data_IF_601034790974
#
_entry.id   IF_601034790974
#
_cell.length_a   1.000
_cell.length_b   1.000
_cell.length_c   1.000
_cell.angle_alpha   90.00
_cell.angle_beta   90.00
_cell.angle_gamma   90.00
#
_symmetry.space_group_name_H-M   'P 1'
#
loop_
_entity.id
_entity.type
_entity.pdbx_description
1 polymer ?
#
# COMPACT_ATOMS: atom_id res chain seq x y z
N UNK A 1 -24.36 31.48 16.13
CA UNK A 1 -23.11 30.53 15.09
C UNK A 1 -22.21 31.36 15.71
N UNK A 2 -21.93 32.24 15.93
CA UNK A 2 -20.82 33.25 16.75
C UNK A 2 -20.84 32.91 17.78
N UNK A 3 -21.88 33.36 18.12
CA UNK A 3 -22.10 33.73 19.97
C UNK A 3 -22.30 32.20 20.65
N UNK A 4 -22.71 31.17 19.87
CA UNK A 4 -22.37 29.85 20.11
C UNK A 4 -21.03 29.13 20.41
N UNK A 5 -20.58 29.64 19.24
CA UNK A 5 -19.06 29.14 19.24
C UNK A 5 -17.88 29.93 20.67
N UNK A 6 -18.63 31.12 20.71
CA UNK A 6 -17.76 31.90 21.39
C UNK A 6 -17.93 31.00 23.58
N UNK A 7 -19.72 30.90 23.00
CA UNK A 7 -19.78 30.00 24.22
C UNK A 7 -19.35 28.60 24.81
N UNK A 8 -19.02 27.89 24.00
CA UNK A 8 -18.09 26.46 23.91
C UNK A 8 -16.85 26.56 23.84
N UNK A 9 -15.88 27.61 23.68
CA UNK A 9 -14.83 28.15 23.73
C UNK A 9 -14.72 28.56 24.98
N UNK A 10 -15.64 29.29 25.53
CA UNK A 10 -15.49 29.58 27.25
C UNK A 10 -15.43 28.55 28.32
N UNK A 11 -16.47 27.46 27.66
CA UNK A 11 -16.87 26.25 28.46
C UNK A 11 -15.53 25.45 28.51
N UNK A 12 -14.82 25.39 27.64
CA UNK A 12 -13.52 24.74 27.39
C UNK A 12 -12.39 25.46 28.18
N UNK A 13 -12.45 26.31 28.24
CA UNK A 13 -11.31 27.45 28.91
C UNK A 13 -11.78 27.03 30.22
N UNK A 14 -12.53 27.22 30.52
CA UNK A 14 -12.74 26.84 32.35
C UNK A 14 -12.64 25.50 33.09
N UNK A 15 -12.68 24.58 31.82
CA UNK A 15 -12.84 23.07 32.29
C UNK A 15 -11.18 22.88 32.00
N UNK A 16 -10.13 23.51 31.46
CA UNK A 16 -8.95 23.61 30.95
C UNK A 16 -8.68 23.84 32.40
N UNK A 17 -8.73 25.18 33.32
CA UNK A 17 -8.37 26.24 34.12
C UNK A 17 -8.30 25.05 35.33
N UNK A 18 -9.87 24.44 35.45
CA UNK A 18 -10.18 23.27 36.37
C UNK A 18 -9.27 22.28 36.71
N UNK A 19 -8.57 21.95 35.87
CA UNK A 19 -7.61 20.87 35.03
C UNK A 19 -6.16 21.41 35.79
N UNK A 20 -5.66 22.37 35.27
CA UNK A 20 -4.55 23.38 35.52
C UNK A 20 -4.09 23.48 37.22
N UNK A 21 -5.84 23.66 38.15
CA UNK A 21 -5.44 24.16 39.10
C UNK A 21 -5.57 22.92 40.19
N UNK A 22 -5.89 21.82 39.73
CA UNK A 22 -5.22 20.15 40.34
C UNK A 22 -4.16 19.81 40.36
N UNK A 23 -3.56 20.44 39.60
CA UNK A 23 -1.77 19.96 39.10
C UNK A 23 -1.11 21.00 40.25
N UNK A 24 -0.88 22.28 40.63
CA UNK A 24 -0.50 22.87 41.39
C UNK A 24 -0.13 22.54 42.72
N UNK A 25 -0.36 21.50 43.31
CA UNK A 25 -0.17 20.98 44.99
C UNK A 25 1.07 20.13 45.09
N UNK A 26 2.36 20.90 44.99
CA UNK A 26 3.60 20.33 45.31
C UNK A 26 4.73 21.40 45.88
N UNK A 27 5.05 21.59 46.96
CA UNK A 27 5.88 22.35 47.02
C UNK A 27 7.22 22.47 47.00
N UNK A 28 7.72 23.47 46.83
CA UNK A 28 9.24 23.62 45.68
C UNK A 28 10.61 22.64 46.89
N UNK A 29 11.28 22.08 46.08
CA UNK A 29 12.56 22.65 46.36
C UNK A 29 14.31 22.82 45.28
N UNK A 30 15.05 23.13 45.60
CA UNK A 30 16.06 24.95 46.04
C UNK A 30 16.82 23.90 44.84
N UNK A 31 17.74 25.50 44.29
CA UNK A 31 18.25 25.46 43.22
C UNK A 31 19.90 24.69 43.25
N UNK A 32 20.12 24.67 42.27
CA UNK A 32 21.86 24.59 41.69
C UNK A 32 22.06 24.37 40.23
N UNK A 33 22.45 25.77 39.83
CA UNK A 33 23.06 25.24 38.09
C UNK A 33 24.36 25.06 38.03
N UNK A 34 24.61 23.77 37.49
CA UNK A 34 26.06 23.66 37.06
C UNK A 34 25.74 23.11 35.69
N UNK A 35 26.76 23.68 34.68
CA UNK A 35 26.89 23.84 33.42
C UNK A 35 27.08 22.19 32.71
N UNK A 36 27.15 22.24 31.36
CA UNK A 36 27.02 21.29 30.42
C UNK A 36 27.11 19.73 30.28
N UNK A 37 26.17 19.75 29.23
CA UNK A 37 26.49 18.20 28.49
C UNK A 37 25.60 18.37 27.47
N UNK A 38 25.37 18.19 25.68
CA UNK A 38 24.70 17.96 24.76
C UNK A 38 24.83 16.35 24.47
N UNK A 39 23.54 15.90 25.43
CA UNK A 39 23.74 13.93 25.14
C UNK A 39 22.61 13.81 25.87
N UNK A 40 21.11 14.10 25.34
CA UNK A 40 19.71 13.31 26.10
C UNK A 40 18.79 14.01 25.03
N UNK A 41 18.99 13.58 23.89
CA UNK A 41 17.45 13.46 23.26
C UNK A 41 16.65 12.30 23.73
N UNK A 42 16.30 12.82 24.48
CA UNK A 42 14.75 12.02 25.28
C UNK A 42 14.33 10.98 24.63
N UNK A 43 14.24 10.05 24.00
CA UNK A 43 13.16 9.47 23.82
C UNK A 43 11.61 9.25 24.72
N UNK A 44 11.16 10.27 24.46
CA UNK A 44 9.76 10.29 24.95
C UNK A 44 9.00 9.17 24.13
N UNK A 45 9.11 7.74 24.86
CA UNK A 45 8.27 6.70 24.53
C UNK A 45 6.60 7.72 24.33
N UNK A 46 6.21 7.88 23.37
CA UNK A 46 4.59 8.37 23.36
C UNK A 46 3.99 7.03 23.68
N UNK A 47 3.24 7.05 24.73
CA UNK A 47 2.01 6.29 25.03
C UNK A 47 1.66 6.19 23.90
N UNK A 48 1.44 5.11 23.03
CA UNK A 48 0.67 5.10 21.78
C UNK A 48 -0.72 4.27 22.05
N UNK A 49 -1.59 5.51 22.31
CA UNK A 49 -3.18 5.43 22.12
C UNK A 49 -3.36 5.22 21.36
N UNK A 50 -3.06 4.33 20.28
CA UNK A 50 -3.39 3.66 18.80
C UNK A 50 -4.25 2.37 19.00
N UNK A 51 -5.81 2.89 18.16
CA UNK A 51 -6.69 1.95 18.48
C UNK A 51 -6.86 1.39 16.83
N UNK A 52 -7.20 -0.20 16.77
CA UNK A 52 -7.47 -0.38 15.49
C UNK A 52 -8.85 -1.49 15.71
N UNK A 53 -9.90 -0.81 14.71
CA UNK A 53 -11.57 -1.45 15.34
C UNK A 53 -11.35 -2.75 14.19
N UNK A 54 -11.79 -3.88 14.26
CA UNK A 54 -12.34 -5.09 13.08
C UNK A 54 -13.59 -4.69 13.05
N UNK A 55 -13.95 -5.01 12.00
CA UNK A 55 -15.46 -5.40 11.41
C UNK A 55 -15.53 -6.22 10.38
N UNK A 56 -15.72 -7.32 10.21
CA UNK A 56 -15.98 -8.24 9.18
C UNK A 56 -14.18 -8.06 8.19
N UNK A 57 -14.43 -8.00 7.45
CA UNK A 57 -13.40 -7.29 6.19
C UNK A 57 -12.83 -6.10 6.08
N UNK A 58 -13.80 -4.80 7.00
CA UNK A 58 -13.42 -3.56 7.16
C UNK A 58 -12.81 -3.47 8.50
N UNK A 59 -11.81 -2.19 8.44
CA UNK A 59 -10.46 -2.13 10.14
C UNK A 59 -10.31 -0.43 9.75
N UNK A 60 -10.60 0.12 10.74
CA UNK A 60 -10.38 1.84 10.92
C UNK A 60 -9.87 2.38 12.02
N UNK A 61 -8.38 2.71 11.80
CA UNK A 61 -7.70 3.48 12.85
C UNK A 61 -7.90 4.54 13.20
N UNK A 62 -7.76 4.94 14.33
CA UNK A 62 -7.52 5.53 15.35
C UNK A 62 -6.17 6.14 15.87
N UNK A 63 -5.73 7.75 16.43
CA UNK A 63 -4.28 7.48 16.94
C UNK A 63 -4.68 9.36 17.35
N UNK A 64 -5.55 9.43 17.08
CA UNK A 64 -5.86 10.69 18.28
C UNK A 64 -6.07 10.47 19.80
N UNK A 65 -5.68 11.08 20.32
CA UNK A 65 -5.56 10.35 21.57
C UNK A 65 -6.80 10.46 22.77
N UNK A 66 -7.60 11.78 22.38
CA UNK A 66 -8.81 11.86 22.84
C UNK A 66 -9.73 10.78 22.50
N UNK A 67 -10.22 10.32 20.94
CA UNK A 67 -10.43 9.37 20.81
C UNK A 67 -10.86 8.13 20.77
N UNK A 68 -9.24 7.63 20.59
CA UNK A 68 -8.75 6.40 21.24
C UNK A 68 -9.27 6.23 22.71
N UNK A 69 -8.76 6.91 23.38
CA UNK A 69 -9.18 6.85 24.69
C UNK A 69 -10.63 6.46 24.83
N UNK A 70 -11.67 7.43 24.66
CA UNK A 70 -13.00 7.54 24.53
C UNK A 70 -13.23 6.19 23.82
N UNK A 71 -13.07 5.76 22.99
CA UNK A 71 -13.60 4.42 22.44
C UNK A 71 -13.02 3.26 23.15
N UNK A 72 -11.74 3.46 23.65
CA UNK A 72 -11.41 2.10 24.42
C UNK A 72 -12.10 2.11 26.22
N UNK A 73 -12.50 3.00 26.22
CA UNK A 73 -13.11 3.41 27.78
C UNK A 73 -14.69 2.67 27.54
N UNK A 74 -15.36 3.36 26.56
CA UNK A 74 -16.67 2.77 26.20
C UNK A 74 -16.98 2.14 25.06
N UNK A 75 -17.32 0.64 25.87
CA UNK A 75 -17.88 -0.32 24.75
C UNK A 75 -18.88 0.12 24.01
N UNK A 76 -19.81 1.00 24.79
CA UNK A 76 -21.21 1.14 23.55
C UNK A 76 -20.83 1.78 22.45
N UNK A 77 -19.57 3.15 22.69
CA UNK A 77 -19.56 3.80 21.12
C UNK A 77 -18.50 2.59 20.49
N UNK A 78 -17.94 1.54 21.13
CA UNK A 78 -17.15 0.83 19.90
C UNK A 78 -18.29 0.15 18.90
N UNK A 79 -19.39 -0.31 20.05
CA UNK A 79 -20.46 -1.35 19.49
C UNK A 79 -21.12 -0.33 18.82
N UNK A 80 -21.41 0.63 18.93
CA UNK A 80 -22.21 1.84 18.02
C UNK A 80 -21.64 2.20 16.68
N UNK A 81 -20.29 2.17 17.02
CA UNK A 81 -19.35 2.68 15.28
C UNK A 81 -19.29 1.19 14.18
N UNK A 82 -19.02 0.36 15.12
CA UNK A 82 -19.59 -1.00 14.53
C UNK A 82 -20.50 -1.60 13.65
N UNK A 83 -21.49 -1.11 14.69
CA UNK A 83 -22.85 -1.19 14.48
C UNK A 83 -23.42 -0.40 13.04
N UNK A 84 -22.84 1.01 12.75
CA UNK A 84 -23.02 2.11 11.64
C UNK A 84 -22.43 1.27 10.58
N UNK A 85 -21.25 0.53 10.33
CA UNK A 85 -21.26 -0.20 8.95
C UNK A 85 -21.63 -1.40 8.91
N UNK A 86 -22.51 -2.19 9.81
CA UNK A 86 -23.00 -3.20 8.85
C UNK A 86 -24.41 -2.94 8.22
N UNK A 87 -24.81 -2.04 8.47
CA UNK A 87 -26.09 -1.20 7.42
C UNK A 87 -25.24 -1.13 6.09
N UNK A 88 -25.31 -2.16 5.61
CA UNK A 88 -25.38 -1.73 3.62
C UNK A 88 -26.61 -0.61 3.43
N UNK A 89 -26.86 0.44 3.89
CA UNK A 89 -27.81 1.39 3.42
C UNK A 89 -27.57 1.76 1.71
N UNK A 90 -29.03 1.05 1.50
CA UNK A 90 -29.41 1.81 0.14
C UNK A 90 -29.46 3.16 0.44
N UNK A 91 -27.74 4.11 0.32
CA UNK A 91 -27.97 5.24 0.20
C UNK A 91 -27.96 6.19 -1.17
N UNK A 92 -29.47 7.17 -0.89
CA UNK A 92 -29.33 7.97 -2.19
C UNK A 92 -28.00 8.72 -1.88
N UNK A 93 -27.76 9.23 -3.26
CA UNK A 93 -26.29 9.73 -3.25
C UNK A 93 -26.39 11.00 -2.58
N UNK A 94 -25.60 10.59 -1.02
CA UNK A 94 -25.89 12.80 -0.53
C UNK A 94 -24.98 13.96 -1.52
N UNK A 95 -25.77 14.92 -1.72
CA UNK A 95 -25.19 15.83 -2.43
C UNK A 95 -23.65 16.49 -2.32
N UNK A 96 -23.10 15.92 -0.65
CA UNK A 96 -21.33 15.88 -0.16
C UNK A 96 -21.10 14.73 -0.08
N UNK A 97 -21.23 13.80 -0.83
CA UNK A 97 -20.41 12.22 -1.13
C UNK A 97 -19.09 12.86 -2.44
N UNK A 98 -17.82 12.83 -2.08
CA UNK A 98 -16.66 12.66 -2.47
C UNK A 98 -16.55 11.85 -3.86
N UNK A 99 -17.44 10.92 -3.69
CA UNK A 99 -17.47 9.80 -4.86
C UNK A 99 -17.79 10.53 -6.05
N UNK A 100 -17.94 10.97 -6.19
CA UNK A 100 -18.97 11.82 -7.61
C UNK A 100 -18.04 12.89 -8.24
N UNK A 101 -16.65 13.00 -7.56
CA UNK A 101 -15.25 13.50 -7.94
C UNK A 101 -14.76 12.61 -9.24
N UNK A 102 -14.31 11.03 -8.18
CA UNK A 102 -13.71 10.00 -8.99
C UNK A 102 -14.91 9.31 -9.72
N UNK A 103 -15.73 9.03 -9.20
CA UNK A 103 -16.53 7.89 -10.59
C UNK A 103 -18.21 8.06 -10.00
N UNK A 104 -19.17 8.68 -10.83
CA UNK A 104 -20.33 8.29 -10.54
C UNK A 104 -21.01 7.18 -10.26
N UNK A 105 -21.42 6.75 -9.29
CA UNK A 105 -21.96 4.80 -9.29
C UNK A 105 -23.99 4.83 -10.21
N UNK A 106 -23.58 4.39 -10.96
CA UNK A 106 -24.78 3.89 -11.94
C UNK A 106 -25.69 3.00 -11.71
N UNK A 107 -26.54 3.08 -10.64
CA UNK A 107 -27.34 1.93 -9.54
C UNK A 107 -28.35 1.50 -10.77
N UNK A 108 -28.42 1.93 -11.49
CA UNK A 108 -29.61 1.14 -12.75
C UNK A 108 -28.81 0.16 -13.33
N UNK A 109 -27.51 0.03 -12.70
CA UNK A 109 -26.57 -1.10 -13.70
C UNK A 109 -25.61 -1.96 -12.42
N UNK A 110 -26.02 -3.36 -11.66
CA UNK A 110 -24.71 -3.83 -10.69
C UNK A 110 -23.90 -3.72 -11.61
N UNK A 111 -22.68 -3.91 -10.83
CA UNK A 111 -21.52 -3.88 -11.83
C UNK A 111 -20.99 -5.44 -12.03
N UNK A 112 -21.59 -6.39 -11.75
CA UNK A 112 -21.69 -7.36 -12.31
C UNK A 112 -21.95 -7.69 -13.86
N UNK A 113 -22.79 -6.93 -14.38
CA UNK A 113 -22.71 -7.10 -16.00
C UNK A 113 -21.80 -6.72 -16.76
N UNK A 114 -20.59 -6.21 -16.26
CA UNK A 114 -19.62 -6.40 -16.65
C UNK A 114 -18.52 -7.35 -16.61
N UNK A 115 -18.86 -8.56 -15.84
CA UNK A 115 -18.60 -9.98 -15.51
C UNK A 115 -18.27 -10.35 -16.96
N UNK A 116 -16.79 -10.79 -17.57
CA UNK A 116 -17.24 -11.63 -18.41
C UNK A 116 -17.70 -13.42 -18.52
N UNK A 117 -17.52 -13.70 -20.04
CA UNK A 117 -17.77 -15.16 -19.79
C UNK A 117 -16.67 -16.04 -18.52
N UNK A 118 -17.30 -17.44 -17.71
CA UNK A 118 -16.45 -18.10 -17.26
C UNK A 118 -14.85 -18.56 -17.58
N UNK A 119 -15.35 -18.83 -19.08
CA UNK A 119 -14.10 -18.98 -19.62
C UNK A 119 -12.98 -18.39 -19.44
N UNK A 120 -13.51 -17.00 -20.26
CA UNK A 120 -12.83 -15.83 -20.53
C UNK A 120 -12.04 -15.24 -19.18
N UNK A 121 -12.86 -14.97 -18.00
CA UNK A 121 -12.37 -15.28 -16.57
C UNK A 121 -11.22 -15.72 -16.10
N UNK A 122 -11.09 -17.15 -16.37
CA UNK A 122 -10.34 -18.22 -15.91
C UNK A 122 -9.15 -18.23 -16.89
N UNK A 123 -8.99 -17.74 -18.07
CA UNK A 123 -8.04 -17.44 -18.37
C UNK A 123 -7.33 -16.42 -17.98
N UNK A 124 -7.98 -15.10 -17.87
CA UNK A 124 -7.25 -13.81 -17.44
C UNK A 124 -6.78 -14.22 -16.00
N UNK A 125 -7.35 -15.09 -15.31
CA UNK A 125 -6.48 -15.38 -13.80
C UNK A 125 -5.12 -16.22 -13.94
N UNK A 126 -5.42 -17.21 -14.86
CA UNK A 126 -4.47 -18.12 -15.26
C UNK A 126 -3.09 -17.11 -15.60
N UNK A 127 -3.36 -15.77 -16.44
CA UNK A 127 -2.44 -14.98 -17.11
C UNK A 127 -1.76 -14.08 -16.22
N UNK A 128 -2.70 -13.68 -15.27
CA UNK A 128 -2.57 -12.75 -13.72
C UNK A 128 -1.06 -13.53 -13.27
N UNK A 129 -1.58 -14.19 -12.70
CA UNK A 129 -0.53 -15.58 -12.42
C UNK A 129 0.38 -15.95 -13.23
N UNK A 130 0.93 -15.83 -13.93
CA UNK A 130 2.05 -16.51 -15.00
C UNK A 130 2.53 -15.46 -15.74
N UNK A 131 2.24 -14.20 -15.49
CA UNK A 131 2.78 -12.99 -16.29
C UNK A 131 2.56 -11.95 -15.88
N UNK A 132 1.50 -11.24 -14.98
CA UNK A 132 1.36 -10.05 -13.99
C UNK A 132 2.13 -10.11 -13.15
N UNK A 133 1.75 -11.21 -12.10
CA UNK A 133 2.16 -11.07 -10.37
C UNK A 133 4.11 -11.18 -10.93
N UNK A 134 4.59 -11.93 -11.62
CA UNK A 134 6.17 -12.21 -11.59
C UNK A 134 6.66 -10.96 -12.52
N UNK A 135 6.11 -10.23 -13.99
CA UNK A 135 6.44 -9.01 -14.55
C UNK A 135 6.84 -7.98 -13.74
N UNK A 136 5.43 -7.65 -13.06
CA UNK A 136 5.05 -6.47 -12.13
C UNK A 136 5.97 -6.36 -10.77
N UNK A 137 5.99 -7.63 -10.64
CA UNK A 137 6.74 -7.97 -8.34
C UNK A 137 5.92 -7.65 -7.79
N UNK A 138 4.35 -7.92 -8.12
CA UNK A 138 3.42 -7.34 -6.98
C UNK A 138 3.02 -8.54 -6.85
N UNK A 139 3.72 -8.99 -5.34
CA UNK A 139 3.22 -10.13 -4.06
C UNK A 139 2.04 -9.23 -3.50
N UNK A 140 1.13 -8.45 -4.45
CA UNK A 140 -0.18 -7.65 -3.69
C UNK A 140 -1.10 -8.91 -3.48
N UNK A 141 -1.04 -10.24 -3.89
CA UNK A 141 -2.24 -11.34 -3.58
C UNK A 141 -1.29 -12.24 -2.83
N UNK A 142 -2.65 -12.52 -2.12
CA UNK A 142 -2.10 -14.22 -1.39
C UNK A 142 -2.84 -15.03 -2.58
N UNK A 143 -2.08 -15.84 -3.48
CA UNK A 143 -2.87 -16.54 -4.38
C UNK A 143 -3.93 -17.83 -3.78
N UNK A 144 -3.03 -18.73 -2.91
CA UNK A 144 -4.37 -19.46 -2.23
C UNK A 144 -5.88 -18.86 -1.89
N UNK A 145 -5.48 -17.89 -1.53
CA UNK A 145 -7.17 -17.29 -0.68
C UNK A 145 -7.43 -16.08 -2.31
N UNK A 146 -6.65 -15.34 -3.28
CA UNK A 146 -7.35 -14.68 -4.25
C UNK A 146 -8.10 -15.78 -4.98
N UNK A 147 -7.14 -17.40 -5.27
CA UNK A 147 -7.47 -17.88 -5.80
C UNK A 147 -9.22 -18.30 -5.95
N UNK A 148 -9.50 -18.90 -4.44
CA UNK A 148 -11.30 -18.92 -3.90
C UNK A 148 -11.77 -17.56 -3.93
N UNK A 149 -11.52 -16.30 -3.80
CA UNK A 149 -12.23 -15.22 -4.07
C UNK A 149 -12.36 -15.17 -5.83
N UNK A 150 -11.45 -15.64 -6.57
CA UNK A 150 -11.80 -15.12 -8.03
C UNK A 150 -12.35 -16.21 -8.44
N UNK A 151 -12.47 -17.57 -7.77
CA UNK A 151 -13.54 -18.46 -8.77
C UNK A 151 -15.06 -18.35 -7.89
N UNK A 152 -15.11 -18.00 -6.55
CA UNK A 152 -16.29 -17.64 -6.41
C UNK A 152 -16.88 -16.65 -7.09
N UNK A 153 -16.42 -15.10 -7.33
CA UNK A 153 -16.54 -14.37 -8.34
C UNK A 153 -17.18 -14.95 -9.55
N UNK A 154 -16.20 -16.16 -10.17
CA UNK A 154 -16.81 -16.43 -11.79
C UNK A 154 -17.65 -17.47 -11.41
N UNK A 155 -18.03 -17.72 -9.92
CA UNK A 155 -19.12 -18.57 -10.19
C UNK A 155 -20.33 -18.11 -10.26
N UNK A 156 -20.41 -17.20 -9.26
CA UNK A 156 -21.87 -16.04 -9.25
C UNK A 156 -21.43 -14.55 -9.51
N UNK A 157 -21.15 -14.33 -9.74
CA UNK A 157 -21.06 -12.11 -9.98
C UNK A 157 -22.15 -12.13 -9.37
N UNK A 158 -23.48 -12.51 -9.38
CA UNK A 158 -24.31 -11.70 -9.28
C UNK A 158 -24.60 -11.24 -7.34
N UNK A 159 -24.59 -12.25 -6.88
CA UNK A 159 -24.17 -12.37 -5.55
C UNK A 159 -22.80 -11.83 -4.53
N UNK A 160 -21.89 -11.83 -5.60
CA UNK A 160 -20.42 -11.16 -5.49
C UNK A 160 -21.06 -9.58 -4.98
N UNK A 161 -19.55 -9.62 -3.13
CA UNK A 161 -19.45 -8.66 -3.23
C UNK A 161 -18.77 -7.24 -4.09
N UNK A 162 -19.02 -6.24 -4.07
CA UNK A 162 -18.33 -4.54 -5.15
C UNK A 162 -16.92 -5.17 -4.55
N UNK A 163 -16.46 -5.35 -3.73
CA UNK A 163 -14.85 -5.23 -3.05
C UNK A 163 -14.06 -6.23 -3.91
N UNK A 164 -15.30 -7.61 -4.22
CA UNK A 164 -14.61 -8.87 -5.00
C UNK A 164 -14.70 -8.32 -5.94
N UNK A 165 -15.73 -7.92 -6.52
CA UNK A 165 -15.90 -7.50 -8.03
C UNK A 165 -14.72 -6.28 -8.38
N UNK A 166 -14.55 -5.73 -7.93
CA UNK A 166 -13.53 -4.68 -8.17
C UNK A 166 -12.20 -5.05 -7.94
N UNK A 167 -11.65 -6.32 -7.02
CA UNK A 167 -10.27 -7.23 -6.93
C UNK A 167 -10.52 -7.98 -8.39
N UNK A 168 -11.60 -8.70 -8.67
CA UNK A 168 -11.83 -9.40 -10.38
C UNK A 168 -10.72 -8.48 -11.31
N UNK A 169 -11.90 -7.31 -11.18
CA UNK A 169 -12.05 -6.36 -12.41
C UNK A 169 -10.65 -6.01 -12.52
N UNK A 170 -9.64 -5.84 -11.55
CA UNK A 170 -8.54 -5.29 -11.49
C UNK A 170 -7.49 -5.98 -11.60
N UNK A 171 -7.85 -7.69 -12.06
CA UNK A 171 -7.08 -8.53 -12.50
C UNK A 171 -7.09 -8.83 -13.98
N UNK A 172 -8.56 -8.40 -13.83
CA UNK A 172 -8.33 -8.74 -15.40
C UNK A 172 -8.09 -7.58 -16.49
N UNK A 173 -7.99 -6.34 -15.90
CA UNK A 173 -7.45 -5.64 -16.27
C UNK A 173 -6.20 -5.33 -16.76
N UNK A 174 -5.43 -5.58 -15.36
CA UNK A 174 -3.90 -5.94 -15.47
C UNK A 174 -3.27 -7.26 -16.54
N UNK A 175 -3.99 -8.15 -16.69
CA UNK A 175 -4.10 -9.26 -17.64
C UNK A 175 -4.11 -8.99 -19.27
N UNK A 176 -5.27 -8.29 -19.03
CA UNK A 176 -5.62 -7.81 -20.50
C UNK A 176 -4.49 -6.38 -21.09
N UNK A 177 -4.10 -5.65 -20.08
CA UNK A 177 -3.14 -5.34 -20.26
C UNK A 177 -1.42 -5.66 -21.00
N UNK A 178 -1.35 -7.23 -19.87
CA UNK A 178 -0.34 -8.09 -20.63
C UNK A 178 -0.51 -9.03 -21.87
N UNK A 179 -1.23 -8.94 -22.63
CA UNK A 179 -1.82 -9.29 -24.27
C UNK A 179 -0.68 -8.58 -24.71
N UNK A 180 -0.10 -9.58 -25.92
CA UNK A 180 0.38 -8.59 -27.03
C UNK A 180 -0.45 -8.59 -27.79
N UNK A 181 -0.32 -7.64 -28.94
CA UNK A 181 -1.62 -7.43 -30.10
C UNK A 181 -1.85 -8.35 -30.68
N UNK A 182 -0.69 -9.19 -31.33
CA UNK A 182 -1.15 -10.31 -32.06
C UNK A 182 -1.58 -12.00 -31.27
N UNK A 183 -1.51 -11.45 -30.58
CA UNK A 183 -2.06 -12.71 -29.32
C UNK A 183 -3.88 -12.77 -28.56
N UNK A 184 -4.35 -11.39 -28.98
CA UNK A 184 -5.77 -11.28 -29.15
C UNK A 184 -6.70 -12.75 -29.31
N UNK A 185 -6.06 -14.10 -28.44
CA UNK A 185 -7.37 -14.62 -28.34
C UNK A 185 -8.78 -14.53 -27.97
N UNK A 186 -9.21 -13.23 -27.80
CA UNK A 186 -10.51 -12.25 -27.80
C UNK A 186 -11.17 -12.31 -29.12
N UNK A 187 -10.22 -11.92 -29.93
CA UNK A 187 -10.89 -11.12 -31.23
C UNK A 187 -11.80 -9.77 -31.14
N UNK A 188 -11.11 -9.34 -30.15
CA UNK A 188 -11.93 -7.91 -29.14
C UNK A 188 -10.93 -7.17 -29.33
N UNK A 189 -11.27 -5.77 -29.69
CA UNK A 189 -10.10 -5.01 -29.45
C UNK A 189 -10.13 -4.89 -28.20
N UNK A 190 -8.39 -5.17 -27.57
CA UNK A 190 -7.54 -5.00 -26.93
C UNK A 190 -8.51 -3.09 -25.76
N UNK A 191 -8.38 -2.11 -26.47
CA UNK A 191 -8.61 -0.81 -25.87
C UNK A 191 -10.20 -0.97 -25.45
N UNK A 192 -11.31 -1.42 -26.09
CA UNK A 192 -12.89 -1.94 -25.72
C UNK A 192 -12.96 -2.33 -24.30
N UNK A 193 -11.54 -4.17 -24.17
CA UNK A 193 -11.88 -4.52 -22.98
C UNK A 193 -11.70 -3.85 -21.88
N UNK A 194 -10.50 -3.04 -21.75
CA UNK A 194 -9.58 -2.24 -21.36
C UNK A 194 -10.34 -1.23 -20.44
N UNK A 195 -11.35 -0.74 -21.39
CA UNK A 195 -12.31 0.42 -21.18
C UNK A 195 -12.90 -0.46 -20.25
N UNK A 196 -13.99 -1.54 -20.95
CA UNK A 196 -15.06 -2.68 -20.51
C UNK A 196 -14.86 -2.72 -19.23
N UNK A 197 -13.15 -3.41 -18.22
CA UNK A 197 -12.98 -3.36 -17.24
C UNK A 197 -12.85 -2.85 -16.35
N UNK A 198 -12.25 -1.53 -16.96
CA UNK A 198 -12.27 -0.46 -16.09
C UNK A 198 -13.59 0.29 -15.83
N UNK A 199 -14.60 0.36 -16.51
CA UNK A 199 -15.51 0.69 -16.16
C UNK A 199 -17.06 0.26 -14.50
N UNK A 200 -16.06 -1.26 -14.98
CA UNK A 200 -16.43 -2.40 -13.90
C UNK A 200 -16.06 -1.92 -12.80
N UNK A 201 -14.65 -1.76 -12.76
CA UNK A 201 -13.78 -1.07 -11.50
C UNK A 201 -14.10 0.11 -10.92
N UNK A 202 -14.35 0.83 -11.59
CA UNK A 202 -15.36 2.48 -11.44
C UNK A 202 -16.30 2.01 -10.70
N UNK A 203 -17.49 1.45 -11.46
CA UNK A 203 -18.88 1.07 -10.63
C UNK A 203 -18.30 0.10 -9.63
N UNK A 204 -17.84 -0.75 -9.24
CA UNK A 204 -17.70 -1.26 -8.19
C UNK A 204 -17.09 -0.41 -6.80
N UNK A 205 -16.52 -0.13 -7.38
CA UNK A 205 -15.50 1.05 -6.38
C UNK A 205 -16.73 2.26 -5.75
N UNK A 206 -17.49 2.93 -6.77
CA UNK A 206 -18.30 3.50 -6.63
C UNK A 206 -19.97 3.33 -5.76
N UNK A 207 -20.47 2.27 -6.13
CA UNK A 207 -21.13 1.58 -5.35
C UNK A 207 -20.84 0.72 -4.31
N UNK A 208 -20.03 0.66 -3.95
CA UNK A 208 -19.03 0.00 -2.78
C UNK A 208 -18.34 0.72 -1.55
N UNK A 209 -18.80 2.05 -1.94
CA UNK A 209 -18.87 3.25 -1.35
C UNK A 209 -16.78 3.47 -0.75
N UNK A 210 -16.09 3.04 -1.58
CA UNK A 210 -14.69 2.87 -0.77
C UNK A 210 -13.82 3.86 -0.07
N UNK A 211 -14.52 4.81 -0.36
CA UNK A 211 -14.24 6.09 0.08
C UNK A 211 -14.47 6.19 1.76
N UNK A 212 -15.54 5.78 1.99
CA UNK A 212 -15.91 5.78 3.39
C UNK A 212 -15.83 4.86 3.68
N UNK A 213 -16.01 3.54 3.25
CA UNK A 213 -16.08 2.13 3.84
C UNK A 213 -14.91 1.39 3.39
N UNK A 214 -13.60 1.54 3.00
CA UNK A 214 -12.66 0.88 2.92
C UNK A 214 -12.73 -0.17 3.37
N UNK A 215 -11.74 -1.38 2.33
CA UNK A 215 -11.19 -2.45 3.10
C UNK A 215 -9.91 -2.90 2.64
N UNK A 216 -9.44 -4.01 2.90
CA UNK A 216 -7.97 -4.16 2.42
C UNK A 216 -8.10 -4.95 0.98
N UNK A 217 -9.24 -5.26 0.46
CA UNK A 217 -9.42 -6.19 -0.45
C UNK A 217 -9.43 -4.91 -1.49
N UNK A 218 -10.27 -3.76 -1.38
CA UNK A 218 -10.31 -3.11 -2.02
C UNK A 218 -9.10 -1.78 -2.60
N UNK A 219 -8.51 -1.83 -1.14
CA UNK A 219 -6.95 -1.43 -1.50
C UNK A 219 -5.73 -2.00 -2.62
N UNK A 220 -6.16 -3.55 -2.40
CA UNK A 220 -5.44 -4.39 -2.94
C UNK A 220 -5.57 -4.28 -4.50
N UNK A 221 -7.01 -4.17 -4.76
CA UNK A 221 -7.47 -4.11 -5.91
C UNK A 221 -7.50 -2.56 -6.61
N UNK A 222 -7.80 -1.30 -6.20
CA UNK A 222 -6.27 -0.17 -6.53
C UNK A 222 -5.19 0.00 -6.55
N UNK A 223 -4.40 -0.87 -5.91
CA UNK A 223 -3.08 -1.28 -5.93
C UNK A 223 -2.34 -1.71 -7.19
N UNK A 224 -3.58 -2.74 -7.43
CA UNK A 224 -3.58 -4.16 -8.75
C UNK A 224 -3.61 -2.78 -10.20
N UNK A 225 -4.62 -2.25 -10.03
CA UNK A 225 -5.34 -1.07 -11.21
C UNK A 225 -4.38 -0.20 -11.15
N UNK A 226 -3.52 0.71 -10.50
CA UNK A 226 -2.99 1.85 -10.63
C UNK A 226 -1.78 1.23 -11.00
N UNK A 227 -1.10 0.00 -10.60
CA UNK A 227 -0.01 -0.41 -11.27
C UNK A 227 0.10 -1.05 -12.46
N UNK A 228 -1.15 -1.26 -13.17
CA UNK A 228 -1.49 -1.80 -14.44
C UNK A 228 -1.07 -0.43 -15.23
N UNK A 229 -2.30 0.39 -14.92
CA UNK A 229 -2.57 1.64 -15.27
C UNK A 229 -0.80 2.61 -16.19
N UNK A 230 -0.21 2.38 -14.93
CA UNK A 230 0.98 3.17 -14.88
C UNK A 230 1.97 2.18 -16.01
N UNK A 231 1.53 1.46 -17.19
CA UNK A 231 2.46 0.64 -17.76
C UNK A 231 2.17 2.09 -19.03
N UNK A 232 1.21 2.54 -19.13
CA UNK A 232 0.62 2.75 -20.31
C UNK A 232 0.49 4.61 -20.24
N UNK A 233 -0.06 4.49 -19.17
CA UNK A 233 0.02 6.32 -18.65
C UNK A 233 0.87 6.53 -17.53
N UNK A 234 1.58 7.49 -17.77
CA UNK A 234 2.29 8.46 -16.57
C UNK A 234 2.17 9.89 -16.14
N UNK A 235 1.20 10.21 -16.48
CA UNK A 235 0.18 11.23 -16.06
C UNK A 235 -0.10 11.57 -14.39
N UNK A 236 0.30 12.69 -14.16
CA UNK A 236 -0.37 12.94 -12.81
C UNK A 236 -1.13 12.74 -11.87
N UNK A 237 -2.58 11.82 -12.66
CA UNK A 237 -3.72 11.49 -11.83
C UNK A 237 -3.07 10.61 -11.02
N UNK A 238 -2.37 9.67 -11.56
CA UNK A 238 -1.95 8.37 -11.39
C UNK A 238 -1.49 8.58 -10.28
N UNK A 239 -0.33 9.61 -9.69
CA UNK A 239 0.62 10.06 -8.59
C UNK A 239 -0.67 10.47 -7.69
N UNK A 240 -1.73 11.26 -8.18
CA UNK A 240 -2.64 11.96 -7.09
C UNK A 240 -3.28 10.67 -6.70
N UNK A 241 -3.91 10.05 -7.35
CA UNK A 241 -4.80 8.46 -7.20
C UNK A 241 -3.56 7.39 -6.29
N UNK A 242 -2.48 7.44 -6.02
CA UNK A 242 -1.78 6.75 -5.37
C UNK A 242 -1.46 7.30 -3.59
N UNK A 243 -1.36 8.73 -3.94
CA UNK A 243 -1.22 9.22 -2.65
C UNK A 243 -2.85 9.16 -2.19
N UNK A 244 -4.20 9.00 -2.75
CA UNK A 244 -5.22 9.10 -2.37
C UNK A 244 -5.10 7.42 -1.63
N UNK A 245 -4.44 5.96 -2.62
CA UNK A 245 -4.47 4.71 -2.02
C UNK A 245 -3.47 5.00 -0.53
N UNK A 246 -2.60 5.87 -0.57
CA UNK A 246 -1.71 6.09 0.92
C UNK A 246 -2.88 6.17 2.17
N UNK A 247 -3.63 7.36 1.46
CA UNK A 247 -4.90 7.71 2.42
C UNK A 247 -5.29 6.91 3.04
N UNK A 248 -5.91 5.78 2.05
CA UNK A 248 -6.89 4.72 2.66
C UNK A 248 -6.09 4.00 3.64
N UNK A 249 -4.79 3.67 2.79
CA UNK A 249 -3.92 2.89 4.04
C UNK A 249 -3.94 3.25 5.38
N UNK A 250 -3.70 4.29 5.36
CA UNK A 250 -3.72 4.95 6.43
C UNK A 250 -4.50 5.01 7.34
N UNK A 251 -6.01 5.20 6.81
CA UNK A 251 -7.47 4.84 7.38
C UNK A 251 -7.46 3.87 8.22
N UNK A 252 -6.77 2.70 7.26
CA UNK A 252 -7.07 1.44 7.97
C UNK A 252 -5.65 0.93 9.17
N UNK A 253 -4.99 2.18 9.05
CA UNK A 253 -3.94 1.76 10.29
C UNK A 253 -3.02 1.02 9.18
N UNK A 254 -2.63 0.52 8.43
CA UNK A 254 -1.17 0.11 8.03
C UNK A 254 -0.06 0.34 8.14
N UNK A 255 -0.13 1.80 8.38
CA UNK A 255 1.14 3.10 8.39
C UNK A 255 1.53 2.68 9.96
N UNK A 256 0.97 2.02 10.59
CA UNK A 256 1.68 1.21 12.40
C UNK A 256 1.80 -0.35 12.46
N UNK A 257 2.69 -0.83 12.88
CA UNK A 257 3.16 -1.72 13.83
C UNK A 257 2.92 -1.65 15.47
N UNK A 258 1.59 -1.72 15.78
CA UNK A 258 1.34 -1.53 17.40
C UNK A 258 1.32 -2.68 17.96
N UNK A 259 2.15 -2.91 18.96
CA UNK A 259 1.71 -4.30 19.80
C UNK A 259 0.35 -4.08 20.19
N UNK A 260 -0.74 -2.95 20.19
CA UNK A 260 -1.85 -2.61 20.33
C UNK A 260 -2.88 -3.48 19.52
N UNK A 261 -2.68 -3.57 18.41
CA UNK A 261 -3.31 -3.52 16.87
C UNK A 261 -3.47 -5.14 16.59
N UNK A 262 -2.32 -5.79 17.01
CA UNK A 262 -2.53 -7.65 16.95
C UNK A 262 -3.14 -8.06 15.62
N UNK A 263 -3.50 -8.01 14.85
CA UNK A 263 -4.02 -8.17 13.46
C UNK A 263 -3.27 -10.06 13.82
N UNK A 264 -3.85 -10.67 13.10
CA UNK A 264 -3.79 -12.33 12.76
C UNK A 264 -2.64 -12.39 12.00
N UNK A 265 -1.38 -12.99 12.47
CA UNK A 265 -0.09 -12.88 11.88
C UNK A 265 -0.24 -12.76 10.22
N UNK A 266 -1.32 -13.80 9.62
CA UNK A 266 -1.62 -13.62 8.03
C UNK A 266 -1.86 -12.18 7.53
N UNK A 267 -2.59 -11.69 8.25
CA UNK A 267 -3.17 -10.49 7.73
C UNK A 267 -2.66 -9.49 7.86
N UNK A 268 -1.32 -9.61 9.05
CA UNK A 268 -0.87 -8.72 9.82
C UNK A 268 0.49 -8.44 7.99
N UNK A 269 0.95 -9.97 7.37
CA UNK A 269 1.61 -10.56 6.31
C UNK A 269 0.95 -9.51 5.28
N UNK A 270 0.13 -9.59 5.02
CA UNK A 270 -1.03 -9.22 3.88
C UNK A 270 -1.09 -7.32 3.72
N UNK A 271 -0.95 -7.04 5.04
CA UNK A 271 -1.32 -5.42 5.50
C UNK A 271 0.27 -4.84 5.03
N UNK A 272 1.96 -5.42 5.25
CA UNK A 272 2.94 -5.30 4.86
C UNK A 272 3.12 -5.13 3.71
N UNK A 273 2.91 -6.52 3.19
CA UNK A 273 2.78 -6.31 1.84
C UNK A 273 2.06 -5.09 0.77
N UNK A 274 1.07 -4.75 1.16
CA UNK A 274 0.47 -3.63 0.43
C UNK A 274 0.69 -2.44 0.56
N UNK A 275 1.38 -2.60 2.16
CA UNK A 275 1.92 -0.77 2.31
C UNK A 275 3.21 -0.44 1.53
N UNK A 276 4.27 -1.67 2.03
CA UNK A 276 5.41 -1.38 1.18
C UNK A 276 5.19 -1.34 -0.58
N UNK A 277 4.61 -1.98 -1.01
CA UNK A 277 3.84 -1.90 -2.56
C UNK A 277 3.62 -0.07 -2.93
N UNK A 278 2.85 0.09 -2.36
CA UNK A 278 2.34 1.58 -2.22
C UNK A 278 3.33 2.74 -1.67
N UNK A 279 3.72 2.55 -1.06
CA UNK A 279 5.41 3.35 -0.99
C UNK A 279 6.24 3.58 -1.40
N UNK A 280 6.67 2.12 -1.77
CA UNK A 280 7.30 1.80 -3.23
C UNK A 280 7.27 2.49 -4.48
N UNK A 281 6.38 2.69 -5.06
CA UNK A 281 5.32 2.87 -5.91
C UNK A 281 5.53 4.19 -5.95
N UNK A 282 5.05 4.79 -4.63
CA UNK A 282 4.47 6.44 -4.69
C UNK A 282 6.10 7.03 -5.24
N UNK A 283 7.20 7.12 -4.48
CA UNK A 283 8.30 7.36 -4.96
C UNK A 283 8.79 7.49 -6.16
N UNK A 284 8.43 6.69 -7.01
CA UNK A 284 8.79 6.20 -8.29
C UNK A 284 7.49 7.54 -9.51
N UNK A 285 6.59 7.19 -9.05
CA UNK A 285 5.77 8.29 -9.40
C UNK A 285 5.95 9.93 -9.62
N UNK A 286 6.35 10.15 -7.85
CA UNK A 286 6.81 11.48 -8.39
C UNK A 286 8.24 12.05 -8.92
N UNK A 287 9.04 11.01 -9.23
CA UNK A 287 10.23 11.05 -9.66
C UNK A 287 9.33 11.45 -11.34
N UNK A 288 8.64 10.82 -11.87
CA UNK A 288 8.12 10.88 -13.05
C UNK A 288 7.62 12.74 -13.27
N UNK A 289 7.47 12.78 -12.39
CA UNK A 289 6.80 14.52 -12.57
C UNK A 289 8.16 15.38 -12.25
N UNK A 290 9.10 15.06 -11.86
CA UNK A 290 10.18 15.76 -10.86
C UNK A 290 10.09 16.65 -10.00
N UNK A 291 9.16 15.81 -8.78
CA UNK A 291 8.44 16.20 -7.69
C UNK A 291 9.69 15.74 -6.84
N UNK A 292 10.18 16.48 -5.86
CA UNK A 292 11.13 16.48 -4.70
C UNK A 292 9.81 15.72 -3.38
N UNK A 293 9.88 14.10 -3.79
CA UNK A 293 8.91 13.62 -2.71
C UNK A 293 10.17 12.77 -1.71
N UNK A 294 9.98 13.64 -0.25
CA UNK A 294 10.74 13.41 1.09
C UNK A 294 9.67 12.13 1.27
N UNK A 295 9.88 11.22 0.87
CA UNK A 295 9.00 10.12 1.36
C UNK A 295 9.90 9.15 2.28
N UNK A 296 9.14 10.37 3.67
CA UNK A 296 9.27 10.10 5.01
C UNK A 296 8.90 8.78 5.61
N UNK A 297 8.15 8.47 4.89
CA UNK A 297 7.46 6.67 4.69
C UNK A 297 9.03 5.57 4.59
N UNK A 298 9.28 6.18 3.89
CA UNK A 298 10.68 4.62 3.47
C UNK A 298 11.62 5.10 4.48
N UNK A 299 12.03 5.82 4.59
CA UNK A 299 12.87 5.77 5.61
C UNK A 299 12.92 5.84 7.11
N UNK A 300 11.65 6.94 7.68
CA UNK A 300 10.87 6.48 9.05
C UNK A 300 10.21 5.57 9.32
N UNK A 301 9.93 4.56 8.56
CA UNK A 301 8.89 3.48 8.55
C UNK A 301 8.96 2.55 9.59
N UNK A 302 7.91 3.15 10.79
CA UNK A 302 8.17 1.81 12.25
C UNK A 302 7.40 0.26 11.57
N UNK A 303 6.94 0.19 10.33
CA UNK A 303 6.16 -1.65 9.83
C UNK A 303 7.80 -1.81 9.34
N UNK A 304 7.49 -3.16 9.75
CA UNK A 304 8.89 -3.96 9.45
C UNK A 304 8.36 -4.53 7.98
N UNK A 305 9.95 -4.70 7.16
CA UNK A 305 9.49 -5.45 5.74
C UNK A 305 8.35 -6.98 5.81
N UNK A 306 8.03 -7.00 4.37
CA UNK A 306 7.44 -7.94 4.33
C UNK A 306 8.26 -9.36 4.70
N UNK A 307 7.71 -10.62 5.11
CA UNK A 307 9.04 -11.55 5.32
C UNK A 307 8.71 -12.12 3.88
N UNK A 308 10.32 -12.95 4.19
CA UNK A 308 10.86 -13.73 2.97
C UNK A 308 9.96 -14.99 2.73
N UNK A 309 8.71 -15.38 2.40
CA UNK A 309 7.87 -16.85 2.79
C UNK A 309 7.43 -17.21 1.28
N UNK A 310 6.95 -18.46 0.93
CA UNK A 310 6.02 -18.58 -0.02
C UNK A 310 4.45 -18.31 0.48
N UNK A 311 3.53 -18.02 -0.45
CA UNK A 311 2.23 -18.18 -0.06
C UNK A 311 1.41 -19.65 0.29
N UNK A 312 2.39 -20.49 -0.19
CA UNK A 312 1.94 -21.91 0.35
C UNK A 312 2.34 -22.49 1.89
N UNK A 313 2.78 -21.68 2.34
CA UNK A 313 3.27 -21.57 3.78
C UNK A 313 2.48 -20.54 5.19
N UNK A 314 1.34 -19.84 4.45
CA UNK A 314 0.69 -18.92 5.27
C UNK A 314 -0.72 -19.48 4.91
N UNK A 315 -1.67 -19.28 6.42
CA UNK A 315 -3.02 -19.40 5.97
C UNK A 315 -3.73 -18.51 6.87
N UNK A 316 -5.17 -18.49 6.74
CA UNK A 316 -5.62 -17.39 7.73
C UNK A 316 -5.78 -17.56 8.96
N UNK A 317 -5.90 -19.24 9.32
CA UNK A 317 -6.12 -19.44 10.91
C UNK A 317 -4.68 -19.53 11.09
N UNK A 318 -3.73 -19.31 11.09
CA UNK A 318 -2.31 -19.34 11.95
C UNK A 318 -2.06 -18.14 13.28
N UNK A 319 -1.47 -18.88 13.82
CA UNK A 319 -1.32 -18.53 15.24
C UNK A 319 0.15 -17.69 15.36
N UNK A 320 0.85 -18.03 14.62
CA UNK A 320 2.66 -17.34 14.59
C UNK A 320 2.91 -17.41 12.87
N UNK A 321 3.47 -16.84 12.41
CA UNK A 321 4.26 -16.48 10.77
C UNK A 321 5.48 -17.40 11.19
N UNK A 322 5.68 -18.59 9.97
CA UNK A 322 6.56 -19.17 9.67
C UNK A 322 8.09 -18.39 9.36
N UNK A 323 9.11 -19.00 10.31
CA UNK A 323 10.57 -18.23 9.93
C UNK A 323 10.89 -18.14 8.10
N UNK A 324 11.37 -16.73 8.64
CA UNK A 324 12.18 -17.20 6.96
C UNK A 324 12.71 -17.47 5.84
N UNK A 325 12.77 -18.04 5.39
CA UNK A 325 13.32 -18.71 4.07
C UNK A 325 14.75 -18.08 4.27
N UNK A 326 15.69 -19.11 3.58
CA UNK A 326 17.24 -18.63 3.32
C UNK A 326 17.19 -19.08 1.76
N UNK A 327 16.35 -18.49 1.11
CA UNK A 327 16.21 -18.81 -1.03
C UNK A 327 15.48 -17.98 -1.27
N UNK A 328 15.26 -18.01 -2.77
CA UNK A 328 14.53 -17.69 -3.58
C UNK A 328 12.88 -17.83 -3.17
N UNK A 329 11.82 -17.21 -3.05
CA UNK A 329 10.63 -17.55 -2.48
C UNK A 329 9.79 -16.60 -3.53
N UNK A 330 8.51 -16.60 -3.71
CA UNK A 330 7.23 -15.52 -3.98
C UNK A 330 7.05 -13.90 -3.53
N UNK A 331 8.26 -13.81 -2.63
CA UNK A 331 7.80 -12.73 -2.09
C UNK A 331 9.92 -12.29 -2.07
N UNK A 332 10.48 -12.74 -3.06
CA UNK A 332 12.01 -12.48 -3.33
C UNK A 332 12.13 -11.32 -4.25
N UNK A 333 11.14 -11.16 -5.19
CA UNK A 333 11.22 -10.28 -6.40
C UNK A 333 10.49 -8.61 -5.77
N UNK A 334 9.47 -8.72 -4.76
CA UNK A 334 8.73 -7.42 -4.15
C UNK A 334 10.20 -7.09 -2.84
N UNK A 335 10.29 -8.20 -2.01
CA UNK A 335 11.41 -7.51 -1.33
C UNK A 335 13.06 -6.89 -1.87
N UNK A 336 13.42 -7.23 -3.29
CA UNK A 336 14.91 -6.32 -4.07
C UNK A 336 13.86 -5.11 -4.54
N UNK A 337 12.72 -5.30 -5.13
CA UNK A 337 11.95 -3.85 -4.81
C UNK A 337 12.46 -2.82 -4.11
N UNK A 338 11.74 -3.71 -2.92
CA UNK A 338 11.98 -2.42 -1.53
C UNK A 338 13.44 -2.27 -1.16
N UNK A 339 13.86 -3.28 -1.49
CA UNK A 339 16.10 -2.62 -0.85
C UNK A 339 16.42 -1.56 -1.93
N UNK A 340 15.82 -1.99 -3.26
CA UNK A 340 16.08 -0.81 -4.21
C UNK A 340 15.50 0.63 -4.27
N UNK A 341 13.98 0.45 -3.42
CA UNK A 341 13.74 1.30 -3.27
C UNK A 341 13.90 2.63 -1.73
N UNK A 342 14.53 1.86 -1.58
CA UNK A 342 15.34 2.19 0.23
C UNK A 342 16.58 3.38 -0.19
N UNK A 343 17.30 2.32 -1.31
CA UNK A 343 18.56 2.78 -1.74
C UNK A 343 18.41 3.85 -2.11
N UNK A 344 17.72 4.13 -3.11
CA UNK A 344 17.45 5.47 -3.81
C UNK A 344 16.83 6.51 -3.14
N UNK A 345 16.44 6.47 -1.93
CA UNK A 345 15.97 6.89 -1.05
C UNK A 345 16.97 7.70 0.03
N UNK A 346 17.81 6.83 0.37
CA UNK A 346 18.79 6.91 1.28
C UNK A 346 19.95 7.90 0.24
N UNK A 347 20.13 7.43 -1.73
CA UNK A 347 21.02 8.56 -2.30
C UNK A 347 20.31 10.17 -2.10
N UNK A 348 18.84 10.23 -2.85
CA UNK A 348 18.60 11.49 -2.29
C UNK A 348 18.39 12.05 -1.04
N UNK A 349 18.48 11.48 -0.14
CA UNK A 349 18.56 12.28 1.30
C UNK A 349 19.86 12.82 1.81
N UNK A 350 20.89 11.97 1.23
CA UNK A 350 22.53 12.54 1.32
C UNK A 350 22.58 13.34 0.37
N UNK A 351 22.36 13.30 -1.15
CA UNK A 351 21.95 14.81 -1.89
C UNK A 351 21.32 15.94 -1.52
N UNK A 352 19.87 15.69 -0.67
CA UNK A 352 19.41 16.75 -0.42
C UNK A 352 20.02 17.21 1.16
N UNK A 353 20.97 16.63 1.60
CA UNK A 353 21.95 17.49 2.97
C UNK A 353 22.74 17.68 2.33
N UNK A 354 23.74 17.57 1.53
CA UNK A 354 24.70 17.98 1.17
C UNK A 354 24.91 18.40 -0.06
N UNK A 355 24.72 19.25 -0.99
CA UNK A 355 24.96 20.09 -2.32
C UNK A 355 25.56 19.60 -3.17
N UNK A 356 26.32 18.38 -3.05
CA UNK A 356 27.65 17.59 -3.60
C UNK A 356 27.65 16.01 -2.54
N UNK A 357 26.82 14.78 -2.80
CA UNK A 357 27.30 13.86 -2.75
C UNK A 357 29.19 13.52 -3.32
N UNK A 358 29.75 13.03 -2.03
CA UNK A 358 31.04 12.72 -2.89
C UNK A 358 30.69 11.07 -3.34
N UNK A 359 31.57 11.08 -4.40
CA UNK A 359 31.39 9.82 -5.47
C UNK A 359 31.96 8.77 -4.54
N UNK A 360 32.39 8.31 -3.91
CA UNK A 360 32.85 7.64 -2.81
C UNK A 360 31.84 6.97 -1.92
N UNK A 361 30.94 7.85 -1.19
CA UNK A 361 30.11 7.73 -0.38
C UNK A 361 28.75 6.89 -1.63
N UNK A 362 28.34 7.51 -2.38
CA UNK A 362 27.57 6.92 -4.30
C UNK A 362 27.81 5.93 -3.86
N UNK A 363 28.76 5.94 -4.34
CA UNK A 363 29.83 4.12 -5.02
C UNK A 363 29.14 3.08 -3.36
N UNK A 364 29.35 3.68 -2.41
CA UNK A 364 29.51 2.95 -1.56
C UNK A 364 27.82 2.43 -1.00
N UNK A 365 26.89 3.38 -1.56
CA UNK A 365 25.23 2.99 -1.37
C UNK A 365 24.66 2.26 -1.96
N UNK A 366 25.54 2.23 -3.64
CA UNK A 366 25.50 1.55 -4.20
C UNK A 366 26.17 0.20 -4.32
N UNK A 367 26.90 0.08 -3.94
CA UNK A 367 27.56 -1.34 -3.56
C UNK A 367 27.06 -2.09 -2.25
N UNK A 368 26.64 -1.77 -1.30
CA UNK A 368 25.43 -2.02 -0.13
C UNK A 368 24.45 -2.58 -1.11
N UNK A 369 23.76 -2.01 -2.23
CA UNK A 369 22.61 -2.05 -2.17
C UNK A 369 22.92 -3.21 -3.35
N UNK A 370 23.85 -3.15 -4.48
CA UNK A 370 24.38 -4.56 -5.09
C UNK A 370 24.56 -5.98 -4.64
N UNK A 371 25.08 -5.76 -3.23
CA UNK A 371 25.31 -6.95 -2.17
C UNK A 371 24.11 -7.51 -2.23
N UNK A 372 23.18 -7.02 -1.47
CA UNK A 372 21.95 -6.99 -1.28
C UNK A 372 20.92 -7.67 -2.13
N UNK A 373 21.62 -7.24 -3.17
CA UNK A 373 20.21 -7.71 -4.26
C UNK A 373 20.85 -8.92 -4.50
N UNK A 374 22.26 -8.77 -4.44
CA UNK A 374 23.23 -10.29 -4.54
C UNK A 374 22.96 -11.40 -3.94
N UNK A 375 23.05 -10.89 -2.39
CA UNK A 375 22.68 -12.05 -1.62
C UNK A 375 21.14 -12.79 -1.60
N UNK A 376 20.17 -11.90 -2.77
CA UNK A 376 18.93 -12.29 -2.35
C UNK A 376 18.63 -13.62 -4.06
N UNK A 377 19.46 -12.79 -4.87
CA UNK A 377 19.37 -13.97 -5.87
C UNK A 377 20.89 -15.04 -6.16
N UNK A 378 21.55 -15.10 -5.25
CA UNK A 378 22.49 -16.17 -5.31
C UNK A 378 21.50 -17.45 -4.97
N UNK A 379 20.51 -17.79 -4.81
CA UNK A 379 19.92 -18.88 -4.52
C UNK A 379 18.66 -19.35 -4.98
N UNK A 380 18.77 -17.82 -6.27
CA UNK A 380 17.66 -18.08 -7.25
C UNK A 380 18.06 -19.17 -8.18
N UNK A 381 16.73 -20.47 -8.85
CA UNK A 381 16.64 -21.38 -9.60
C UNK A 381 17.01 -20.42 -10.89
N UNK A 382 17.79 -21.42 -12.02
CA UNK A 382 17.75 -20.46 -13.15
C UNK A 382 16.56 -21.05 -14.19
N UNK A 383 15.35 -21.46 -13.37
CA UNK A 383 14.67 -22.09 -14.17
C UNK A 383 13.43 -20.45 -14.06
N UNK A 384 13.38 -19.43 -13.10
CA UNK A 384 12.55 -18.28 -13.56
C UNK A 384 13.20 -17.91 -14.30
N UNK A 385 12.79 -16.91 -15.56
CA UNK A 385 13.95 -16.36 -16.20
C UNK A 385 14.40 -14.84 -15.92
N UNK A 386 15.62 -14.85 -16.02
CA UNK A 386 16.24 -13.69 -16.09
C UNK A 386 15.75 -12.51 -16.90
N UNK A 387 15.15 -12.59 -17.68
CA UNK A 387 14.16 -11.92 -18.39
C UNK A 387 13.13 -10.69 -18.11
N UNK A 388 12.76 -11.81 -16.83
CA UNK A 388 11.56 -11.16 -16.17
C UNK A 388 12.09 -9.48 -15.42
N UNK A 389 13.52 -9.88 -14.78
CA UNK A 389 14.28 -8.55 -14.10
C UNK A 389 14.84 -7.21 -15.07
N UNK A 390 14.78 -7.56 -16.94
CA UNK A 390 14.79 -7.13 -17.66
C UNK A 390 13.66 -5.89 -17.93
N UNK A 391 12.74 -6.26 -17.45
CA UNK A 391 11.34 -5.46 -17.79
C UNK A 391 10.97 -4.47 -16.41
N UNK A 392 12.01 -4.83 -15.06
CA UNK A 392 11.68 -3.77 -14.38
C UNK A 392 13.43 -2.94 -14.19
N UNK A 393 14.19 -3.30 -14.87
CA UNK A 393 15.19 -2.37 -14.63
C UNK A 393 14.83 -1.40 -15.64
N UNK A 394 14.59 -0.24 -15.43
CA UNK A 394 13.59 1.13 -15.08
C UNK A 394 14.05 1.25 -17.13
N UNK A 395 12.19 1.81 -17.24
CA UNK A 395 11.86 2.37 -17.96
C UNK A 395 12.32 4.33 -17.98
N UNK A 396 13.83 4.26 -17.83
CA UNK A 396 14.34 5.36 -18.24
C UNK A 396 14.20 6.18 -19.41
N UNK A 397 13.43 5.95 -19.98
CA UNK A 397 12.83 7.25 -20.88
C UNK A 397 12.79 8.54 -20.48
N UNK A 398 13.62 8.97 -19.27
CA UNK A 398 13.79 10.63 -18.89
C UNK A 398 15.64 10.92 -18.75
N UNK A 399 15.97 11.76 -19.65
CA UNK A 399 17.44 12.15 -20.07
C UNK A 399 18.07 12.92 -18.64
N UNK A 400 18.10 12.07 -17.72
CA UNK A 400 18.76 13.02 -16.78
C UNK A 400 20.41 11.88 -16.52
N UNK A 401 21.32 12.74 -16.21
CA UNK A 401 23.30 11.86 -15.67
C UNK A 401 22.60 11.09 -14.41
N UNK A 402 22.34 11.23 -14.15
CA UNK A 402 22.71 10.50 -12.81
C UNK A 402 21.81 9.36 -12.82
N UNK A 403 20.33 9.40 -12.82
CA UNK A 403 20.01 7.94 -12.87
C UNK A 403 20.43 6.94 -14.15
N UNK A 404 21.04 7.67 -15.23
CA UNK A 404 21.63 6.89 -16.10
C UNK A 404 22.59 5.87 -15.58
N UNK A 405 23.58 6.50 -14.80
CA UNK A 405 24.63 5.80 -13.80
C UNK A 405 24.47 4.62 -12.86
N UNK A 406 23.21 4.69 -12.46
CA UNK A 406 22.61 3.70 -11.14
C UNK A 406 22.14 2.89 -12.50
N UNK A 407 20.78 3.04 -13.17
CA UNK A 407 20.56 1.96 -14.16
C UNK A 407 21.36 1.60 -14.77
N UNK A 408 22.71 1.70 -15.60
CA UNK A 408 23.68 1.31 -16.11
C UNK A 408 24.56 0.40 -15.12
N UNK A 409 24.78 0.84 -13.81
CA UNK A 409 25.68 0.05 -13.17
C UNK A 409 24.82 -1.39 -13.01
N UNK A 410 23.19 -1.54 -12.42
CA UNK A 410 22.55 -2.41 -12.13
C UNK A 410 22.27 -3.12 -13.71
N UNK A 411 22.39 -2.75 -14.60
CA UNK A 411 22.49 -3.26 -15.77
C UNK A 411 23.64 -3.96 -16.49
N UNK A 412 24.94 -3.63 -15.98
CA UNK A 412 26.39 -4.48 -16.13
C UNK A 412 25.84 -5.38 -15.16
N UNK A 413 25.90 -5.20 -13.99
CA UNK A 413 26.09 -6.16 -12.75
C UNK A 413 25.08 -7.54 -13.18
N UNK A 414 23.85 -7.46 -14.14
CA UNK A 414 22.58 -8.37 -14.27
C UNK A 414 23.58 -8.89 -15.78
N UNK A 415 24.51 -8.77 -16.26
CA UNK A 415 24.97 -8.50 -17.33
C UNK A 415 25.82 -9.63 -16.84
N UNK A 416 26.91 -9.12 -16.04
CA UNK A 416 28.11 -10.23 -15.68
C UNK A 416 27.72 -11.48 -15.03
N UNK A 417 26.29 -11.73 -14.13
CA UNK A 417 25.99 -12.74 -13.38
C UNK A 417 25.43 -13.95 -14.73
N UNK A 418 25.87 -13.60 -16.08
CA UNK A 418 25.77 -14.52 -17.04
C UNK A 418 27.10 -15.37 -17.44
N UNK A 419 27.98 -14.53 -16.67
CA UNK A 419 29.24 -14.99 -17.15
C UNK A 419 29.80 -15.89 -16.05
N UNK A 420 29.12 -16.75 -15.31
CA UNK A 420 29.34 -17.85 -14.33
C UNK A 420 28.90 -19.59 -15.05
N UNK A 421 29.58 -20.35 -15.24
CA UNK A 421 29.57 -21.26 -16.32
C UNK A 421 28.68 -22.33 -15.99
#
# INVERSE_FOLDING_TARGET
>A
MMAEMAGRIAVLERSLAEVAALKGSGAPAKDNCTANDPSNTANHSRLSDDLLLNEGSSSQYFNEVLVAKIIGEDKSIEAALKRSHTKQSTCSPSPFDAMGILSSPCFSQRPSIFHPSKATAMELWNRYLNKVEICIGLKLIHVPTGEVRVYSTINDPNSTSFEDLAFCYSIYFAATISLEESNSLLMLDKNAQLSYYKAGIEQAFAQGDFLNRPTLTVLRALAIYLSAVRIHNRGKSIWILNGLAIRIAQSLGLHREGTQLKPPPFESELRRRVRWHLITRDSRAGEDYGLDDPNIYVSGSEVNLPRNIDDADICPDMEELPPEKNGWTDMTFSLINIDLAKTLEKVKNAMSSRNTLCEDERRSIISEAQSQVQKRLEKCNQVTPFSVLRYTAPISSCKNSTSSQVSNGLRSTMEDSKACP
#
